data_IF_455401888674
#
_entry.id   IF_455401888674
#
_cell.length_a   1.000
_cell.length_b   1.000
_cell.length_c   1.000
_cell.angle_alpha   90.00
_cell.angle_beta   90.00
_cell.angle_gamma   90.00
#
_symmetry.space_group_name_H-M   'P 1'
#
loop_
_entity.id
_entity.type
_entity.pdbx_description
1 polymer ?
#
# COMPACT_ATOMS: atom_id res chain seq x y z
N UNK A 1 5.04 20.70 -22.96
CA UNK A 1 5.14 20.25 -20.84
C UNK A 1 4.00 19.61 -20.79
N UNK A 2 3.92 18.48 -20.30
CA UNK A 2 3.15 17.63 -19.68
C UNK A 2 3.38 16.21 -20.00
N UNK A 3 5.04 15.78 -19.38
CA UNK A 3 4.86 14.05 -19.42
C UNK A 3 4.44 13.61 -18.17
N UNK A 4 2.92 13.19 -19.11
CA UNK A 4 2.74 12.26 -18.41
C UNK A 4 3.33 10.83 -18.16
N UNK A 5 3.70 10.17 -17.10
CA UNK A 5 4.47 8.90 -16.87
C UNK A 5 3.40 7.89 -17.07
N UNK A 6 3.59 6.94 -17.97
CA UNK A 6 2.27 6.22 -17.96
C UNK A 6 1.66 5.51 -16.74
N UNK A 7 0.37 5.72 -16.70
CA UNK A 7 -0.36 5.13 -15.82
C UNK A 7 -0.65 3.81 -15.71
N UNK A 8 -0.08 2.83 -14.59
CA UNK A 8 -0.54 1.65 -14.31
C UNK A 8 -1.92 1.41 -13.66
N UNK A 9 -2.08 -0.29 -14.17
CA UNK A 9 -3.45 -0.31 -13.07
C UNK A 9 -2.92 -1.25 -12.01
N UNK A 10 -3.72 -1.04 -10.77
CA UNK A 10 -3.45 -2.40 -10.11
C UNK A 10 -4.56 -3.74 -10.45
N UNK A 11 -4.85 -4.49 -9.43
CA UNK A 11 -5.66 -5.60 -9.76
C UNK A 11 -6.75 -5.45 -9.50
N UNK A 12 -7.35 -4.43 -8.96
CA UNK A 12 -8.92 -3.87 -9.07
C UNK A 12 -9.28 -3.02 -9.26
N UNK A 13 -8.52 -2.45 -10.65
CA UNK A 13 -8.81 -1.27 -11.65
C UNK A 13 -8.27 -0.28 -11.58
N UNK A 14 -8.14 0.06 -10.52
CA UNK A 14 -7.01 1.54 -10.12
C UNK A 14 -6.07 1.94 -10.63
N UNK A 15 -6.20 3.49 -11.51
CA UNK A 15 -5.00 3.43 -11.89
C UNK A 15 -4.01 4.42 -11.32
N UNK A 16 -2.46 4.20 -10.95
CA UNK A 16 -1.63 5.13 -10.46
C UNK A 16 -0.70 5.39 -11.05
N UNK A 17 0.10 6.51 -11.14
CA UNK A 17 1.97 6.49 -11.58
C UNK A 17 2.45 5.80 -10.88
N UNK A 18 4.14 5.33 -10.81
CA UNK A 18 4.82 4.67 -10.00
C UNK A 18 5.21 5.91 -9.03
N UNK A 19 5.23 5.70 -7.44
CA UNK A 19 6.21 6.34 -7.05
C UNK A 19 7.40 6.61 -6.99
N UNK A 20 7.87 7.31 -6.68
CA UNK A 20 9.38 7.34 -6.45
C UNK A 20 9.95 6.57 -5.58
N UNK A 21 11.40 6.63 -6.08
CA UNK A 21 12.31 4.88 -5.27
C UNK A 21 12.25 4.74 -3.72
N UNK A 22 12.47 5.82 -3.04
CA UNK A 22 12.19 6.33 -1.51
C UNK A 22 10.98 5.96 -0.46
N UNK A 23 11.80 5.15 0.18
CA UNK A 23 10.70 4.90 1.49
C UNK A 23 9.95 6.07 1.71
N UNK A 24 8.69 6.46 1.84
CA UNK A 24 7.68 7.42 1.78
C UNK A 24 7.37 8.09 0.35
N UNK A 25 7.97 7.79 -0.39
CA UNK A 25 7.24 8.44 -2.07
C UNK A 25 5.94 7.76 -2.02
N UNK A 26 4.79 8.43 -2.61
CA UNK A 26 3.96 8.11 -3.25
C UNK A 26 3.52 8.69 -4.38
N UNK A 27 2.22 8.35 -5.10
CA UNK A 27 1.48 8.89 -6.35
C UNK A 27 -0.37 8.49 -5.96
N UNK A 28 -1.02 9.31 -6.17
CA UNK A 28 -2.17 9.08 -6.11
C UNK A 28 -2.91 7.73 -6.74
N UNK A 29 -3.89 6.96 -5.94
CA UNK A 29 -4.18 5.75 -6.70
C UNK A 29 -5.96 6.27 -7.40
N UNK A 30 -6.19 6.28 -8.22
CA UNK A 30 -7.20 6.89 -8.97
C UNK A 30 -7.90 6.10 -9.43
N UNK A 31 -9.42 6.37 -9.01
CA UNK A 31 -10.96 5.76 -9.55
C UNK A 31 -11.27 6.96 -10.67
N UNK A 32 -10.91 6.31 -11.85
CA UNK A 32 -11.55 8.12 -12.80
C UNK A 32 -10.47 8.87 -12.01
N UNK A 33 -11.24 10.63 -12.37
CA UNK A 33 -10.31 11.42 -10.97
C UNK A 33 -10.12 11.76 -9.67
N UNK A 34 -11.63 10.73 -9.41
CA UNK A 34 -11.15 10.22 -7.47
C UNK A 34 -10.07 9.86 -6.79
N UNK A 35 -9.47 10.41 -6.54
CA UNK A 35 -8.31 10.12 -5.63
C UNK A 35 -8.65 8.91 -4.15
N UNK A 36 -8.81 7.41 -4.27
CA UNK A 36 -9.00 7.01 -3.42
C UNK A 36 -8.51 6.54 -2.71
N UNK A 37 -6.49 6.43 -2.67
CA UNK A 37 -5.70 5.86 -2.07
C UNK A 37 -4.27 6.40 -2.82
N UNK A 38 -3.54 6.03 -2.22
CA UNK A 38 -2.03 5.62 -2.43
C UNK A 38 -1.21 4.23 -3.13
N UNK A 39 -0.21 4.60 -4.39
CA UNK A 39 0.74 3.79 -4.05
C UNK A 39 1.86 4.48 -3.16
N UNK A 40 1.91 3.52 -2.25
CA UNK A 40 3.43 4.32 -1.47
C UNK A 40 4.23 3.31 -1.37
N UNK A 41 5.19 3.73 -1.07
CA UNK A 41 7.17 3.16 -0.86
C UNK A 41 7.00 3.15 -0.16
N UNK A 42 6.62 1.64 0.89
CA UNK A 42 7.30 1.39 2.22
C UNK A 42 8.52 0.94 2.68
N UNK A 43 9.14 0.85 1.75
CA UNK A 43 10.85 -0.12 1.08
C UNK A 43 11.42 0.67 -0.21
N UNK A 44 12.44 0.81 0.20
CA UNK A 44 13.35 1.63 -0.90
C UNK A 44 13.27 0.36 -2.18
N UNK A 45 13.21 0.85 -3.29
CA UNK A 45 13.40 0.17 -4.44
C UNK A 45 12.70 -1.05 -4.47
N UNK A 46 11.33 -1.13 -3.41
CA UNK A 46 10.84 -2.47 -3.87
C UNK A 46 9.02 -1.66 -3.98
N UNK A 47 8.17 -3.10 -4.95
CA UNK A 47 7.07 -2.63 -5.35
C UNK A 47 6.02 -2.07 -4.02
N UNK A 48 5.13 -0.72 -4.74
CA UNK A 48 4.54 -0.21 -3.68
C UNK A 48 3.65 -0.63 -2.90
N UNK A 49 2.99 -0.29 -1.70
CA UNK A 49 1.45 -0.95 -1.43
C UNK A 49 0.64 0.17 -1.78
N UNK A 50 -0.44 -0.58 -1.95
CA UNK A 50 -1.86 0.59 -1.99
C UNK A 50 -2.23 0.68 -0.84
N UNK A 51 -2.91 2.31 -0.23
CA UNK A 51 -3.07 2.27 0.75
C UNK A 51 -4.27 3.10 1.11
N UNK A 52 -5.27 2.72 1.21
CA UNK A 52 -6.75 3.56 0.55
C UNK A 52 -7.01 3.77 2.72
N UNK A 53 -8.20 5.06 2.59
CA UNK A 53 -8.62 4.98 3.94
C UNK A 53 -9.84 3.89 4.16
N UNK A 54 -9.48 3.61 5.81
CA UNK A 54 -11.01 2.95 6.13
C UNK A 54 -11.88 4.01 6.83
N UNK A 55 -12.25 4.05 7.73
CA UNK A 55 -13.69 4.55 8.63
C UNK A 55 -12.37 6.01 9.76
N UNK A 56 -12.74 7.27 9.45
CA UNK A 56 -12.33 8.14 10.32
C UNK A 56 -10.81 8.62 10.79
N UNK A 57 -10.11 7.94 8.78
CA UNK A 57 -8.93 8.54 8.85
C UNK A 57 -8.70 9.30 7.57
N UNK A 58 -7.96 10.06 7.41
CA UNK A 58 -7.33 10.97 6.24
C UNK A 58 -6.27 9.89 5.53
N UNK A 59 -6.17 10.03 3.86
CA UNK A 59 -4.98 9.57 2.93
C UNK A 59 -3.64 9.61 3.99
N UNK A 60 -3.60 10.92 3.71
CA UNK A 60 -2.19 11.19 4.77
C UNK A 60 -1.95 10.43 6.05
N UNK A 61 -2.85 10.57 6.89
CA UNK A 61 -2.86 9.50 8.11
C UNK A 61 -2.34 8.07 7.75
N UNK A 62 -3.14 7.70 7.00
CA UNK A 62 -3.26 6.26 6.83
C UNK A 62 -1.63 5.80 6.43
N UNK A 63 -1.63 6.44 5.51
CA UNK A 63 0.06 6.61 4.56
C UNK A 63 0.98 6.74 5.86
N UNK A 64 0.82 7.52 6.51
CA UNK A 64 1.78 7.53 8.15
C UNK A 64 1.90 6.70 8.72
N UNK A 65 0.48 5.97 9.58
CA UNK A 65 0.53 5.12 10.00
C UNK A 65 1.03 3.88 9.46
N UNK A 66 0.90 3.36 8.00
CA UNK A 66 1.35 3.00 7.29
C UNK A 66 2.90 2.43 7.26
N UNK A 67 3.17 3.70 7.11
CA UNK A 67 4.78 3.79 7.12
C UNK A 67 5.45 3.33 8.68
N UNK A 68 4.95 3.78 9.74
CA UNK A 68 5.44 3.80 10.99
C UNK A 68 5.50 2.29 11.07
N UNK A 69 4.21 1.34 10.63
CA UNK A 69 4.22 -0.24 10.78
C UNK A 69 4.57 -0.86 10.26
N UNK A 70 5.17 0.13 8.53
CA UNK A 70 6.27 -1.23 7.58
C UNK A 70 7.44 -0.70 8.24
N UNK A 71 8.06 -0.99 9.29
CA UNK A 71 9.55 -0.73 9.53
C UNK A 71 10.76 -1.39 8.40
N UNK A 72 10.77 -2.92 8.96
CA UNK A 72 11.42 -3.54 8.58
C UNK A 72 11.66 -4.54 7.39
N UNK A 73 9.93 -4.13 7.12
CA UNK A 73 9.35 -5.24 5.71
C UNK A 73 8.63 -4.54 4.79
N UNK A 74 8.39 -4.33 3.85
CA UNK A 74 7.73 -4.33 3.01
C UNK A 74 5.56 -3.80 3.52
N UNK A 75 5.68 -5.14 3.93
CA UNK A 75 3.68 -5.02 4.49
C UNK A 75 4.01 -4.63 6.38
N UNK A 76 3.17 -3.66 6.57
CA UNK A 76 3.51 -3.54 8.32
C UNK A 76 3.50 -4.60 8.85
N UNK A 77 3.61 -4.24 10.07
CA UNK A 77 3.77 -5.79 11.08
C UNK A 77 2.40 -6.02 11.67
N UNK A 78 1.31 -5.12 11.91
CA UNK A 78 0.03 -5.44 11.71
C UNK A 78 -0.62 -6.73 10.89
N UNK A 79 0.06 -6.37 9.85
CA UNK A 79 -0.78 -7.60 8.45
C UNK A 79 0.06 -8.93 8.77
N UNK A 80 0.91 -8.23 8.90
CA UNK A 80 2.45 -10.17 8.41
C UNK A 80 2.39 -10.97 10.13
N UNK A 81 2.12 -10.03 11.41
CA UNK A 81 1.93 -11.38 12.09
C UNK A 81 0.04 -11.90 12.27
N UNK A 82 -0.77 -11.05 12.16
CA UNK A 82 -2.26 -11.27 11.72
C UNK A 82 -2.00 -12.62 10.35
N UNK A 83 -1.55 -12.37 9.46
CA UNK A 83 -1.22 -13.48 8.19
C UNK A 83 -0.32 -14.50 8.47
N UNK A 84 0.71 -14.47 9.25
CA UNK A 84 1.75 -15.79 10.23
C UNK A 84 0.41 -16.75 11.10
N UNK A 85 -0.44 -16.16 12.07
CA UNK A 85 -0.79 -16.49 13.21
C UNK A 85 -2.41 -17.29 12.22
N UNK A 86 -2.78 -16.68 11.36
CA UNK A 86 -4.06 -17.39 10.59
C UNK A 86 -3.50 -18.59 9.85
N UNK A 87 -2.22 -18.75 9.17
CA UNK A 87 -1.66 -19.56 8.56
C UNK A 87 -1.51 -20.77 9.54
N UNK A 88 -0.82 -20.36 10.72
CA UNK A 88 -0.40 -21.29 11.65
C UNK A 88 -1.72 -21.71 12.31
N UNK A 89 -2.84 -21.70 12.48
CA UNK A 89 -4.06 -21.92 12.95
C UNK A 89 -4.90 -22.83 12.15
N UNK A 90 -4.67 -22.38 10.79
CA UNK A 90 -5.17 -23.25 9.60
C UNK A 90 -4.41 -24.67 9.33
N UNK A 91 -3.07 -24.61 9.58
CA UNK A 91 -2.06 -25.50 8.97
C UNK A 91 -2.34 -26.76 10.61
N UNK A 92 -2.58 -25.92 11.87
CA UNK A 92 -3.13 -26.52 12.96
C UNK A 92 -4.43 -27.27 13.13
N UNK A 93 -5.66 -27.20 12.08
CA UNK A 93 -7.25 -27.21 12.44
C UNK A 93 -7.14 -28.31 10.90
N UNK A 94 -6.06 -28.62 9.66
CA UNK A 94 -6.07 -29.44 9.03
C UNK A 94 -4.84 -30.92 8.96
N UNK A 95 -4.48 -30.85 10.15
CA UNK A 95 -3.95 -32.16 10.87
C UNK A 95 -4.58 -32.72 12.03
#
# INVERSE_FOLDING_TARGET
MRSQSPAVHNPFGFCHADPGPRRGDWSSLLDGDEEVGRALRTRDGVKPLFVSVGHRVAIADACAYTLHLARDFRQPETTRRADALCRRALKAATL
#
